data_IF_037481635581
#
_entry.id   IF_037481635581
#
_cell.length_a   1.000
_cell.length_b   1.000
_cell.length_c   1.000
_cell.angle_alpha   90.00
_cell.angle_beta   90.00
_cell.angle_gamma   90.00
#
_symmetry.space_group_name_H-M   'P 1'
#
loop_
_entity.id
_entity.type
_entity.pdbx_description
1 polymer ?
#
# COMPACT_ATOMS: atom_id res chain seq x y z
N UNK A 1 -25.85 2.12 11.41
CA UNK A 1 -24.87 3.09 11.50
C UNK A 1 -24.05 2.87 10.61
N UNK A 2 -23.15 4.08 10.62
CA UNK A 2 -22.25 4.60 9.58
C UNK A 2 -20.83 3.88 9.13
N UNK A 3 -20.81 2.62 8.44
CA UNK A 3 -19.27 1.91 8.08
C UNK A 3 -18.44 3.47 7.37
N UNK A 4 -18.40 4.06 7.94
CA UNK A 4 -17.19 5.42 7.47
C UNK A 4 -15.98 5.53 7.95
N UNK A 5 -15.09 4.06 8.22
CA UNK A 5 -13.96 4.45 8.60
C UNK A 5 -13.35 4.01 7.49
N UNK A 6 -13.90 4.18 6.27
CA UNK A 6 -12.71 3.70 4.44
C UNK A 6 -11.84 4.91 5.14
N UNK A 7 -10.48 3.89 5.10
CA UNK A 7 -9.23 4.55 5.31
C UNK A 7 -9.54 5.19 3.77
N UNK A 8 -9.56 6.73 3.40
CA UNK A 8 -8.94 6.93 1.98
C UNK A 8 -7.66 6.81 1.39
N UNK A 9 -7.58 5.14 0.71
CA UNK A 9 -6.51 5.27 -0.08
C UNK A 9 -6.36 6.02 -1.41
N UNK A 10 -7.91 6.05 -2.16
CA UNK A 10 -7.95 7.05 -2.68
C UNK A 10 -7.29 8.04 -3.37
N UNK A 11 -6.47 9.28 -2.25
CA UNK A 11 -5.66 10.04 -1.88
C UNK A 11 -4.33 9.97 -2.59
N UNK A 12 -3.58 8.48 -2.29
CA UNK A 12 -2.76 7.53 -2.59
C UNK A 12 -2.34 7.30 -4.03
N UNK A 13 -1.25 8.03 -4.43
CA UNK A 13 -1.00 7.57 -5.45
C UNK A 13 -0.58 6.43 -6.18
N UNK A 14 -1.20 5.54 -7.20
CA UNK A 14 -1.08 4.24 -7.73
C UNK A 14 0.45 3.59 -7.67
N UNK A 15 1.54 4.61 -8.25
CA UNK A 15 2.73 3.49 -8.07
C UNK A 15 3.27 3.06 -6.15
N UNK A 16 2.70 3.98 -5.69
CA UNK A 16 3.46 4.41 -3.99
C UNK A 16 2.41 3.00 -3.26
N UNK A 17 0.99 2.66 -3.77
CA UNK A 17 -0.14 1.22 -3.84
C UNK A 17 0.47 0.15 -3.87
N UNK A 18 1.37 0.01 -5.34
CA UNK A 18 1.94 -0.99 -5.63
C UNK A 18 3.53 -1.18 -5.31
N UNK A 19 4.12 -0.28 -4.81
CA UNK A 19 5.30 -0.15 -4.37
C UNK A 19 5.15 -0.73 -2.80
N UNK A 20 4.26 -1.10 -1.81
CA UNK A 20 3.76 -0.66 -1.03
C UNK A 20 3.30 -2.60 -0.82
N UNK A 21 2.36 -2.75 -1.99
CA UNK A 21 2.18 -4.21 -1.85
C UNK A 21 2.92 -4.54 -2.69
N UNK A 22 3.84 -4.73 -3.54
CA UNK A 22 5.23 -5.73 -4.00
C UNK A 22 6.39 -5.86 -2.80
N UNK A 23 6.51 -4.63 -1.38
CA UNK A 23 7.20 -4.67 -0.62
C UNK A 23 6.89 -5.88 0.40
N UNK A 24 5.34 -5.68 0.39
CA UNK A 24 4.49 -6.83 1.11
C UNK A 24 4.99 -8.52 1.00
N UNK A 25 4.79 -8.17 -0.38
CA UNK A 25 4.90 -9.85 -1.15
C UNK A 25 6.33 -10.43 -0.84
N UNK A 26 7.15 -9.38 -0.95
CA UNK A 26 8.91 -10.40 -1.39
C UNK A 26 9.71 -9.88 -0.44
N UNK A 27 8.96 -8.89 0.71
CA UNK A 27 10.28 -8.58 1.86
C UNK A 27 9.75 -8.83 3.37
N UNK A 28 8.71 -9.34 3.55
CA UNK A 28 7.79 -9.87 4.21
C UNK A 28 8.08 -9.21 5.79
N UNK A 29 7.48 -7.69 5.09
CA UNK A 29 7.26 -6.90 5.83
C UNK A 29 5.89 -6.65 6.64
N UNK A 30 5.85 -6.88 8.06
CA UNK A 30 4.90 -6.40 8.99
C UNK A 30 4.00 -5.12 8.13
N UNK A 31 2.72 -5.05 8.59
CA UNK A 31 1.76 -4.02 8.07
C UNK A 31 1.87 -2.30 9.13
N UNK A 32 2.80 -3.05 10.04
CA UNK A 32 2.92 -1.92 11.40
C UNK A 32 4.86 -1.44 10.44
N UNK A 33 5.34 -2.04 9.66
CA UNK A 33 6.60 -1.88 9.44
C UNK A 33 6.50 -0.87 8.26
N UNK A 34 5.23 -1.32 7.03
CA UNK A 34 4.95 -0.43 6.27
C UNK A 34 4.11 0.65 6.36
N UNK A 35 3.17 0.75 7.50
CA UNK A 35 2.42 2.02 8.05
C UNK A 35 3.74 2.94 8.30
N UNK A 36 4.77 2.58 9.54
CA UNK A 36 6.15 2.96 9.66
C UNK A 36 7.04 3.66 8.92
N UNK A 37 7.04 2.75 7.51
CA UNK A 37 8.10 3.19 6.39
C UNK A 37 7.13 4.43 5.23
N UNK A 38 6.03 4.35 5.15
CA UNK A 38 5.59 4.71 4.13
C UNK A 38 4.74 6.15 4.90
N UNK A 39 4.54 6.45 6.28
CA UNK A 39 4.03 7.62 7.06
C UNK A 39 2.50 7.18 7.00
N UNK A 40 1.92 5.84 6.81
CA UNK A 40 0.95 5.69 6.74
C UNK A 40 0.01 4.92 7.88
N UNK A 41 -1.34 4.68 8.20
CA UNK A 41 -2.16 3.92 9.69
C UNK A 41 -1.97 2.61 8.74
N UNK A 42 -1.90 1.75 9.92
CA UNK A 42 -2.28 0.59 9.83
C UNK A 42 -3.82 0.46 8.39
N UNK A 43 -4.59 0.84 8.82
CA UNK A 43 -5.90 0.52 7.88
C UNK A 43 -5.69 0.80 6.45
N UNK A 44 -4.80 1.91 6.37
CA UNK A 44 -4.74 2.15 4.81
C UNK A 44 -3.44 1.29 3.99
N UNK A 45 -2.94 0.67 4.97
CA UNK A 45 -1.66 -0.36 4.50
C UNK A 45 -2.38 -1.72 4.31
N UNK A 46 -3.61 -2.61 5.01
CA UNK A 46 -4.51 -3.12 5.07
C UNK A 46 -5.26 -3.11 3.82
N UNK A 47 -5.98 -2.10 3.78
CA UNK A 47 -6.88 -1.58 2.52
C UNK A 47 -5.98 -1.35 1.31
N UNK A 48 -4.81 -1.02 0.96
CA UNK A 48 -4.40 -1.24 -0.25
C UNK A 48 -3.82 -2.77 -0.40
N UNK A 49 -3.53 -3.23 0.60
CA UNK A 49 -3.17 -4.82 0.47
C UNK A 49 -4.19 -5.31 -0.28
N UNK A 50 -5.62 -4.91 0.38
CA UNK A 50 -6.84 -5.88 0.17
C UNK A 50 -7.57 -5.48 -1.30
N UNK A 51 -7.23 -4.22 -1.67
CA UNK A 51 -7.44 -3.70 -2.86
C UNK A 51 -6.27 -3.29 -4.12
N UNK A 52 -4.89 -3.69 -4.08
CA UNK A 52 -4.20 -3.88 -4.52
C UNK A 52 -4.27 -5.48 -5.92
N UNK A 53 -4.29 -5.10 -7.28
CA UNK A 53 -4.23 -6.47 -7.82
C UNK A 53 -3.23 -7.57 -7.81
N UNK A 54 -3.45 -8.67 -7.43
CA UNK A 54 -2.10 -9.71 -7.00
C UNK A 54 -0.63 -9.36 -8.57
N UNK A 55 -1.52 -9.06 -9.61
CA UNK A 55 -0.36 -8.73 -10.94
C UNK A 55 0.56 -7.91 -10.13
N UNK A 56 0.42 -6.81 -9.41
CA UNK A 56 1.05 -6.26 -8.94
C UNK A 56 2.42 -6.85 -7.93
N UNK A 57 2.40 -7.95 -7.50
CA UNK A 57 3.34 -8.62 -6.85
C UNK A 57 4.11 -9.23 -8.14
N UNK A 58 4.07 -9.48 -9.26
CA UNK A 58 4.61 -9.97 -10.26
C UNK A 58 5.46 -8.79 -11.24
N UNK A 59 5.01 -7.64 -11.22
CA UNK A 59 5.56 -6.06 -12.03
C UNK A 59 6.72 -5.60 -10.86
N UNK A 60 7.47 -5.34 -11.07
CA UNK A 60 8.31 -4.65 -10.29
C UNK A 60 8.11 -2.91 -10.53
N UNK A 61 7.40 -2.44 -9.06
CA UNK A 61 6.85 -1.45 -9.49
C UNK A 61 8.04 -0.09 -9.93
N UNK A 62 7.99 0.73 -10.41
CA UNK A 62 8.46 1.64 -11.41
C UNK A 62 9.24 2.63 -10.31
N UNK A 63 10.64 3.12 -10.16
CA UNK A 63 11.03 4.05 -9.88
C UNK A 63 10.28 5.07 -9.25
N UNK A 64 10.06 5.03 -8.47
CA UNK A 64 9.08 6.64 -7.04
C UNK A 64 10.05 7.41 -7.35
N UNK A 65 10.51 8.42 -8.39
CA UNK A 65 11.33 9.38 -8.08
C UNK A 65 10.83 10.56 -7.79
N UNK A 66 10.55 11.02 -5.96
CA UNK A 66 10.36 12.17 -5.54
C UNK A 66 10.51 13.21 -6.67
N UNK A 67 9.69 13.78 -7.31
CA UNK A 67 9.84 15.46 -7.59
C UNK A 67 9.64 16.37 -6.77
#
# INVERSE_FOLDING_TARGET
MSESGASDVSSIPEDLRHRIFYEWVHYKYTFDELANKYGLTWEQIFEIVKNTPTRYAWIKPKEFTPK
#
